data_IF_146866562806
#
_entry.id   IF_146866562806
#
_cell.length_a   1.000
_cell.length_b   1.000
_cell.length_c   1.000
_cell.angle_alpha   90.00
_cell.angle_beta   90.00
_cell.angle_gamma   90.00
#
_symmetry.space_group_name_H-M   'P 1'
#
loop_
_entity.id
_entity.type
_entity.pdbx_description
1 polymer ?
#
# COMPACT_ATOMS: atom_id res chain seq x y z
N UNK A 1 4.29 12.13 -40.24
CA UNK A 1 5.28 11.64 -40.11
C UNK A 1 5.58 11.65 -38.60
N UNK A 2 4.98 11.15 -37.30
CA UNK A 2 5.62 11.02 -36.21
C UNK A 2 5.68 9.67 -35.47
N UNK A 3 7.17 10.30 -35.08
CA UNK A 3 7.89 8.76 -34.76
C UNK A 3 7.16 7.59 -33.55
N UNK A 4 7.21 6.10 -33.78
CA UNK A 4 7.17 5.38 -33.16
C UNK A 4 7.61 5.25 -31.67
N UNK A 5 7.00 5.66 -30.88
CA UNK A 5 7.06 5.80 -29.25
C UNK A 5 7.14 3.68 -29.12
N UNK A 6 8.16 3.31 -29.68
CA UNK A 6 7.90 1.89 -28.84
C UNK A 6 9.11 2.61 -27.57
N UNK A 7 8.68 2.25 -26.94
CA UNK A 7 9.63 2.27 -25.63
C UNK A 7 8.78 1.69 -24.43
N UNK A 8 8.15 0.33 -24.52
CA UNK A 8 7.49 -0.63 -24.12
C UNK A 8 8.75 -1.58 -23.41
N UNK A 9 9.60 -1.76 -23.27
CA UNK A 9 10.65 -2.34 -22.26
C UNK A 9 12.13 -1.78 -22.31
N UNK A 10 12.46 -0.45 -21.35
CA UNK A 10 13.36 -0.63 -21.03
C UNK A 10 13.53 -1.46 -19.94
N UNK A 11 14.85 -1.99 -20.07
CA UNK A 11 15.31 -3.24 -19.31
C UNK A 11 15.84 -2.74 -18.39
N UNK A 12 15.67 -2.78 -16.90
CA UNK A 12 15.91 -2.21 -15.84
C UNK A 12 17.27 -2.69 -15.88
N UNK A 13 18.01 -1.77 -15.67
CA UNK A 13 19.66 -1.92 -15.56
C UNK A 13 19.86 -3.58 -13.98
N UNK A 14 20.76 -3.96 -14.16
CA UNK A 14 21.10 -4.58 -12.95
C UNK A 14 21.10 -4.00 -11.78
N UNK A 15 21.79 -2.89 -11.63
CA UNK A 15 21.57 -2.06 -10.50
C UNK A 15 20.31 -1.53 -9.95
N UNK A 16 19.71 -1.49 -11.06
CA UNK A 16 17.70 -1.09 -10.40
C UNK A 16 17.19 -2.28 -10.07
N UNK A 17 17.49 -3.33 -10.48
CA UNK A 17 16.78 -4.57 -10.36
C UNK A 17 17.05 -4.81 -8.52
N UNK A 18 18.50 -4.62 -8.80
CA UNK A 18 18.85 -5.01 -6.88
C UNK A 18 18.62 -4.20 -6.10
N UNK A 19 17.97 -2.77 -6.44
CA UNK A 19 18.08 -1.92 -5.51
C UNK A 19 16.45 -1.78 -5.40
N UNK A 20 15.56 -2.25 -6.31
CA UNK A 20 14.35 -2.39 -5.71
C UNK A 20 14.11 -3.80 -5.50
N UNK A 21 14.52 -4.72 -5.61
CA UNK A 21 14.60 -6.44 -4.73
C UNK A 21 15.01 -6.03 -3.07
N UNK A 22 16.06 -5.06 -2.73
CA UNK A 22 16.36 -4.33 -1.53
C UNK A 22 15.12 -3.88 -0.85
N UNK A 23 14.52 -3.13 -1.75
CA UNK A 23 13.36 -2.38 -0.96
C UNK A 23 12.25 -3.37 -0.79
N UNK A 24 12.06 -3.82 -1.67
CA UNK A 24 10.91 -5.02 -1.35
C UNK A 24 10.72 -5.70 -0.40
N UNK A 25 12.37 -6.48 -0.28
CA UNK A 25 12.69 -7.33 0.88
C UNK A 25 12.20 -6.89 2.38
N UNK A 26 11.81 -5.78 2.39
CA UNK A 26 11.63 -5.22 3.62
C UNK A 26 10.08 -4.97 4.11
N UNK A 27 9.77 -5.22 3.45
CA UNK A 27 7.85 -5.78 3.18
C UNK A 27 7.55 -6.93 2.83
N UNK A 28 6.26 -7.49 3.72
CA UNK A 28 5.61 -8.32 3.73
C UNK A 28 4.41 -7.76 2.90
N UNK A 29 4.01 -8.79 1.98
CA UNK A 29 2.54 -8.81 1.32
C UNK A 29 1.63 -9.38 2.32
N UNK A 30 0.55 -8.78 2.90
CA UNK A 30 -0.82 -9.40 3.78
C UNK A 30 -2.05 -8.92 2.61
N UNK A 31 -2.44 -10.26 2.57
CA UNK A 31 -3.58 -10.30 1.72
C UNK A 31 -5.09 -10.59 2.55
N UNK A 32 -5.79 -9.40 2.43
CA UNK A 32 -7.13 -8.85 3.11
C UNK A 32 -7.92 -9.57 1.99
N UNK A 33 -8.77 -9.90 2.76
CA UNK A 33 -10.12 -10.26 1.91
C UNK A 33 -11.27 -8.96 2.34
N UNK A 34 -12.12 -8.83 1.64
CA UNK A 34 -13.10 -7.54 1.72
C UNK A 34 -14.11 -7.42 0.96
N UNK A 35 -14.96 -7.10 0.80
CA UNK A 35 -16.28 -6.86 -0.10
C UNK A 35 -15.85 -5.93 -1.18
N UNK A 36 -16.25 -5.71 -2.34
CA UNK A 36 -16.00 -5.35 -2.60
C UNK A 36 -16.30 -3.63 -2.69
N UNK A 37 -17.59 -3.55 -2.10
CA UNK A 37 -17.86 -1.77 -1.62
C UNK A 37 -17.44 -1.48 -0.31
N UNK A 38 -17.19 -2.35 0.49
CA UNK A 38 -15.65 -1.94 1.83
C UNK A 38 -14.45 -2.08 1.11
N UNK A 39 -14.00 -1.88 0.61
CA UNK A 39 -12.91 -1.90 -0.68
C UNK A 39 -12.83 0.25 -1.21
N UNK A 40 -13.91 -0.25 -1.44
CA UNK A 40 -13.92 1.57 -1.90
C UNK A 40 -14.31 2.22 -1.27
N UNK A 41 -15.04 2.41 0.21
CA UNK A 41 -15.63 2.87 0.94
C UNK A 41 -14.26 3.40 1.94
N UNK A 42 -13.13 2.58 2.14
CA UNK A 42 -11.60 2.31 2.94
C UNK A 42 -11.09 3.18 1.65
N UNK A 43 -11.15 3.17 0.55
CA UNK A 43 -10.33 3.84 -0.72
C UNK A 43 -10.80 5.64 -0.76
N UNK A 44 -11.81 5.74 -0.45
CA UNK A 44 -12.38 7.22 -0.58
C UNK A 44 -12.49 7.33 0.63
N UNK A 45 -12.50 7.20 2.07
CA UNK A 45 -11.70 7.51 3.18
C UNK A 45 -10.49 8.04 3.56
N UNK A 46 -9.54 6.61 2.62
CA UNK A 46 -8.03 7.25 2.74
C UNK A 46 -8.39 8.78 2.15
N UNK A 47 -8.86 8.55 0.84
CA UNK A 47 -8.36 9.74 -0.20
C UNK A 47 -8.97 11.38 0.58
N UNK A 48 -10.45 11.46 2.14
CA UNK A 48 -10.70 12.15 2.46
C UNK A 48 -9.66 12.60 3.52
N UNK A 49 -9.48 11.33 4.12
CA UNK A 49 -7.95 11.73 4.98
C UNK A 49 -7.18 12.29 4.49
N UNK A 50 -6.65 12.58 3.01
CA UNK A 50 -5.35 12.86 2.50
C UNK A 50 -3.85 11.61 2.45
N UNK A 51 -4.58 10.69 2.52
CA UNK A 51 -3.39 9.25 2.81
C UNK A 51 -3.79 8.31 1.97
N UNK A 52 -3.07 6.85 1.07
CA UNK A 52 -2.71 5.76 0.64
C UNK A 52 -4.43 5.06 1.13
N UNK A 53 -4.22 4.53 0.60
CA UNK A 53 -5.29 3.21 1.30
C UNK A 53 -4.33 2.23 2.23
N UNK A 54 -2.71 1.96 1.99
CA UNK A 54 -1.97 1.08 2.51
C UNK A 54 -1.89 1.71 3.78
N UNK A 55 -1.77 3.30 3.41
CA UNK A 55 -1.14 4.05 4.84
C UNK A 55 -2.04 4.01 6.15
N UNK A 56 -3.56 4.20 5.45
CA UNK A 56 -5.12 3.74 6.18
C UNK A 56 -4.81 2.66 6.82
N UNK A 57 -4.54 1.65 6.50
CA UNK A 57 -4.72 0.29 6.37
C UNK A 57 -4.10 0.06 7.62
N UNK A 58 -2.55 0.46 7.71
CA UNK A 58 -1.85 0.45 8.85
C UNK A 58 -1.87 1.43 9.86
N UNK A 59 -2.23 2.33 9.54
CA UNK A 59 -2.64 3.51 10.68
C UNK A 59 -4.07 2.94 11.28
N UNK A 60 -5.10 2.62 11.31
CA UNK A 60 -6.00 1.42 11.48
C UNK A 60 -5.78 0.73 12.30
N UNK A 61 -4.72 -0.60 11.71
CA UNK A 61 -4.36 -1.94 12.57
C UNK A 61 -3.64 -1.10 14.04
N UNK A 62 -2.61 -0.36 13.75
CA UNK A 62 -1.56 0.39 15.08
C UNK A 62 -2.43 1.29 15.84
N UNK A 63 -3.35 2.06 15.67
CA UNK A 63 -4.79 2.56 16.76
C UNK A 63 -5.48 1.66 17.27
N UNK A 64 -5.59 0.21 16.48
CA UNK A 64 -7.14 -0.91 16.67
C UNK A 64 -6.04 -1.26 18.18
N UNK A 65 -4.84 -1.50 17.86
CA UNK A 65 -4.28 -2.24 18.62
C UNK A 65 -3.67 -1.75 19.86
N UNK A 66 -3.52 -0.17 19.39
CA UNK A 66 -3.13 0.40 20.67
C UNK A 66 -4.04 0.52 21.41
N UNK A 67 -5.36 1.54 21.38
CA UNK A 67 -6.85 1.03 21.87
C UNK A 67 -6.89 -0.39 22.31
N UNK A 68 -6.67 -1.47 22.26
CA UNK A 68 -7.04 -2.46 22.82
C UNK A 68 -5.60 -3.12 23.72
N UNK A 69 -4.75 -2.37 23.64
CA UNK A 69 -3.72 -2.52 24.84
C UNK A 69 -3.89 -1.59 25.81
N UNK A 70 -4.78 -0.64 25.78
CA UNK A 70 -5.56 0.08 27.31
C UNK A 70 -6.36 -0.06 28.05
N UNK A 71 -6.19 -0.81 29.22
CA UNK A 71 -7.11 -1.07 30.10
C UNK A 71 -8.30 -0.65 29.88
N UNK A 72 -9.07 -1.44 30.15
CA UNK A 72 -10.64 -0.76 29.98
C UNK A 72 -10.79 -0.71 31.77
N UNK A 73 -10.77 0.87 32.03
CA UNK A 73 -11.39 1.20 33.09
C UNK A 73 -12.75 0.74 33.29
N UNK A 74 -12.79 -0.63 33.98
CA UNK A 74 -14.06 -0.75 34.92
C UNK A 74 -14.81 0.38 35.64
#
# INVERSE_FOLDING_TARGET
MAEKKDSRHRTLTEARKAANKRYIDKFVEVKVRMTPEHRTEVQQHAQEMGESTTAFINRAIDETMARDKEPKKK
#
